data_IF_585030522636
#
_entry.id   IF_585030522636
#
_cell.length_a   1.000
_cell.length_b   1.000
_cell.length_c   1.000
_cell.angle_alpha   90.00
_cell.angle_beta   90.00
_cell.angle_gamma   90.00
#
_symmetry.space_group_name_H-M   'P 1'
#
loop_
_entity.id
_entity.type
_entity.pdbx_description
1 polymer ?
#
# COMPACT_ATOMS: atom_id res chain seq x y z
N UNK A 1 8.85 13.95 -14.64
CA UNK A 1 8.65 14.18 -13.41
C UNK A 1 9.13 14.96 -12.74
N UNK A 2 8.41 15.81 -11.99
CA UNK A 2 8.96 16.91 -11.04
C UNK A 2 9.09 16.64 -9.93
N UNK A 3 10.05 17.01 -8.94
CA UNK A 3 10.45 16.79 -7.89
C UNK A 3 8.81 16.80 -6.83
N UNK A 4 8.25 18.03 -7.33
CA UNK A 4 7.19 17.87 -6.76
C UNK A 4 6.04 16.49 -6.82
N UNK A 5 5.73 16.27 -8.00
CA UNK A 5 5.03 14.87 -8.52
C UNK A 5 5.73 13.95 -8.10
N UNK A 6 7.24 13.46 -8.05
CA UNK A 6 7.91 12.74 -7.08
C UNK A 6 7.56 12.33 -5.54
N UNK A 7 7.45 13.56 -5.17
CA UNK A 7 7.17 13.89 -3.39
C UNK A 7 5.84 13.55 -3.10
N UNK A 8 4.72 13.93 -4.41
CA UNK A 8 3.49 13.64 -3.50
C UNK A 8 3.31 11.51 -4.05
N UNK A 9 4.33 11.43 -4.64
CA UNK A 9 3.94 9.71 -4.94
C UNK A 9 4.26 9.07 -3.98
N UNK A 10 5.53 9.15 -3.33
CA UNK A 10 6.34 8.67 -2.54
C UNK A 10 5.50 8.78 -1.32
N UNK A 11 4.60 9.92 -1.00
CA UNK A 11 3.91 10.34 -0.04
C UNK A 11 2.54 9.17 0.24
N UNK A 12 2.23 9.01 -1.45
CA UNK A 12 1.16 7.75 -1.55
C UNK A 12 1.35 6.75 -1.48
N UNK A 13 2.83 6.16 -1.31
CA UNK A 13 3.31 5.03 -1.55
C UNK A 13 3.74 4.41 0.23
N UNK A 14 4.31 5.81 0.40
CA UNK A 14 3.93 5.44 2.12
C UNK A 14 2.88 5.04 2.95
N UNK A 15 1.83 6.14 2.61
CA UNK A 15 0.77 5.18 2.98
C UNK A 15 0.30 4.40 2.71
N UNK A 16 0.65 3.89 1.59
CA UNK A 16 -0.07 2.58 1.02
C UNK A 16 0.87 1.03 1.77
N UNK A 17 2.16 1.42 1.98
CA UNK A 17 2.80 0.60 2.89
C UNK A 17 2.53 0.43 4.24
N UNK A 18 1.61 1.67 4.81
CA UNK A 18 1.28 1.13 6.28
C UNK A 18 2.07 2.16 7.10
N UNK A 19 2.67 3.48 6.54
CA UNK A 19 2.89 4.60 7.32
C UNK A 19 4.31 4.64 7.26
N UNK A 20 4.91 6.01 8.25
CA UNK A 20 6.28 5.90 8.55
C UNK A 20 6.96 4.59 8.99
N UNK A 21 6.64 4.44 10.11
CA UNK A 21 7.09 3.16 10.50
C UNK A 21 7.60 2.05 10.11
N UNK A 22 6.45 1.50 8.78
CA UNK A 22 6.30 0.47 8.06
C UNK A 22 7.37 0.89 7.06
N UNK A 23 7.59 2.12 6.98
CA UNK A 23 8.79 2.29 5.42
C UNK A 23 9.56 2.10 6.65
N UNK A 24 10.19 2.87 7.11
CA UNK A 24 11.67 3.08 7.80
C UNK A 24 11.88 1.33 7.89
N UNK A 25 11.27 0.60 8.66
CA UNK A 25 11.60 -0.74 8.61
C UNK A 25 11.94 -1.45 7.49
N UNK A 26 11.18 -1.09 6.09
CA UNK A 26 11.68 -1.82 5.10
C UNK A 26 12.66 -1.02 4.31
N UNK A 27 12.98 0.26 3.91
CA UNK A 27 14.00 0.91 3.80
C UNK A 27 15.33 0.65 4.88
N UNK A 28 15.08 0.43 5.93
CA UNK A 28 16.29 -0.30 6.91
C UNK A 28 16.56 0.98 7.73
N UNK A 29 15.94 2.15 7.42
CA UNK A 29 16.48 3.83 8.30
C UNK A 29 15.88 4.13 9.20
N UNK A 30 15.67 5.22 9.70
CA UNK A 30 14.41 5.95 10.99
C UNK A 30 13.35 6.17 10.57
N UNK A 31 12.83 6.39 11.42
CA UNK A 31 11.63 6.82 11.19
C UNK A 31 11.57 8.67 10.80
N UNK A 32 12.86 9.19 11.27
CA UNK A 32 12.93 10.75 11.38
C UNK A 32 13.36 10.59 9.75
N UNK A 33 13.91 9.93 9.36
CA UNK A 33 14.88 9.93 7.89
C UNK A 33 13.68 10.01 6.91
N UNK A 34 12.62 9.22 7.16
CA UNK A 34 11.44 8.88 6.60
C UNK A 34 10.56 10.56 6.59
N UNK A 35 10.40 11.03 7.90
CA UNK A 35 9.98 12.22 7.93
C UNK A 35 10.55 13.38 7.09
N UNK A 36 11.72 13.25 7.21
CA UNK A 36 12.57 14.27 6.49
C UNK A 36 12.46 14.05 5.16
N UNK A 37 12.30 13.20 4.14
CA UNK A 37 11.97 13.32 2.82
C UNK A 37 10.54 13.52 3.06
N UNK A 38 9.82 13.00 3.48
CA UNK A 38 8.55 13.66 3.49
C UNK A 38 8.07 15.03 3.15
N UNK A 39 8.92 15.75 4.58
CA UNK A 39 8.89 17.21 4.32
C UNK A 39 9.84 18.27 2.99
N UNK A 40 10.88 17.05 2.63
CA UNK A 40 11.52 17.29 1.72
C UNK A 40 12.60 18.26 2.05
N UNK A 41 12.62 17.72 3.35
CA UNK A 41 13.97 18.66 3.97
C UNK A 41 15.33 17.78 3.52
N UNK A 42 14.94 16.26 2.94
CA UNK A 42 16.03 15.17 2.38
C UNK A 42 15.76 15.05 0.96
N UNK A 43 16.66 15.18 0.42
CA UNK A 43 16.10 14.59 -1.54
C UNK A 43 16.25 13.22 -1.79
N UNK A 44 14.99 13.01 -2.34
CA UNK A 44 14.44 11.85 -2.65
C UNK A 44 15.26 11.40 -4.19
N UNK A 45 16.32 11.04 -3.58
CA UNK A 45 17.23 10.31 -4.94
C UNK A 45 16.58 9.03 -5.69
N UNK A 46 17.49 8.16 -6.15
CA UNK A 46 17.14 7.08 -6.87
C UNK A 46 17.18 5.85 -6.20
N UNK A 47 18.01 5.81 -4.78
CA UNK A 47 17.86 4.61 -3.63
C UNK A 47 16.68 4.57 -3.02
N UNK A 48 16.01 5.58 -2.93
CA UNK A 48 14.56 6.03 -2.04
C UNK A 48 14.05 5.57 -3.00
N UNK A 49 13.44 5.70 -4.11
CA UNK A 49 12.59 5.59 -5.60
C UNK A 49 12.53 4.01 -5.06
N UNK A 50 13.58 3.56 -5.56
CA UNK A 50 13.51 2.27 -5.80
C UNK A 50 13.44 1.08 -4.60
N UNK A 51 13.91 1.53 -3.60
CA UNK A 51 13.45 0.82 -2.11
C UNK A 51 11.81 0.78 -2.31
N UNK A 52 11.22 1.77 -2.06
CA UNK A 52 9.66 2.43 -1.73
C UNK A 52 9.16 1.26 -3.26
N UNK A 53 9.62 1.46 -4.52
CA UNK A 53 9.18 0.53 -5.91
C UNK A 53 8.98 -1.33 -5.17
N UNK A 54 10.22 -1.50 -5.17
CA UNK A 54 10.51 -2.73 -5.00
C UNK A 54 9.57 -2.98 -3.73
N UNK A 55 9.28 -2.20 -2.55
CA UNK A 55 8.58 -3.01 -1.44
C UNK A 55 7.18 -2.96 -2.39
N UNK A 56 6.53 -1.99 -2.90
CA UNK A 56 5.51 -1.80 -3.56
C UNK A 56 4.74 -3.39 -3.86
N UNK A 57 5.90 -3.81 -4.71
CA UNK A 57 5.73 -4.86 -5.67
C UNK A 57 5.73 -5.87 -4.96
N UNK A 58 6.50 -6.19 -4.05
CA UNK A 58 6.32 -7.23 -3.00
C UNK A 58 5.05 -7.34 -2.26
N UNK A 59 4.50 -6.31 -1.74
CA UNK A 59 3.29 -5.61 -1.21
C UNK A 59 2.66 -6.07 -2.28
N UNK A 60 2.20 -5.85 -3.04
CA UNK A 60 1.21 -6.29 -4.22
C UNK A 60 1.11 -8.15 -4.15
N UNK A 61 2.17 -8.43 -4.13
CA UNK A 61 2.12 -10.06 -4.44
C UNK A 61 2.01 -10.80 -3.43
N UNK A 62 2.10 -10.26 -1.85
CA UNK A 62 1.39 -10.59 -0.91
C UNK A 62 0.18 -10.51 -0.42
N UNK A 63 -0.16 -9.42 -0.55
CA UNK A 63 -1.74 -9.24 -1.13
C UNK A 63 -2.43 -9.93 -1.96
N UNK A 64 -1.89 -10.42 -3.18
CA UNK A 64 -2.39 -11.68 -4.03
C UNK A 64 -2.52 -12.68 -3.09
N UNK A 65 -2.02 -13.44 -2.67
CA UNK A 65 -1.26 -14.73 -1.58
C UNK A 65 -2.55 -14.14 -1.16
N UNK A 66 -2.37 -13.63 -0.21
CA UNK A 66 -3.32 -13.51 0.87
C UNK A 66 -5.18 -13.83 0.56
N UNK A 67 -5.02 -12.55 -0.67
CA UNK A 67 -6.29 -12.91 -1.22
C UNK A 67 -7.25 -14.10 -1.67
N UNK A 68 -5.62 -14.72 -1.80
CA UNK A 68 -6.31 -16.33 -2.87
C UNK A 68 -6.31 -17.50 -1.94
N UNK A 69 -6.02 -17.16 -0.79
CA UNK A 69 -5.75 -17.87 0.31
C UNK A 69 -6.91 -17.71 1.03
N UNK A 70 -7.42 -16.22 1.43
CA UNK A 70 -8.63 -16.13 1.95
C UNK A 70 -10.17 -16.40 1.53
N UNK A 71 -10.24 -16.26 0.12
CA UNK A 71 -11.21 -16.19 -1.03
C UNK A 71 -11.50 -17.16 -1.31
N UNK A 72 -10.76 -18.80 -1.45
CA UNK A 72 -10.70 -19.61 -2.59
C UNK A 72 -12.28 -20.20 -3.18
N UNK A 73 -13.52 -20.22 -2.35
CA UNK A 73 -14.20 -20.09 -2.85
C UNK A 73 -15.43 -19.11 -3.14
N UNK A 74 -14.44 -17.84 -3.19
CA UNK A 74 -15.40 -16.66 -3.77
C UNK A 74 -14.41 -16.24 -5.21
N UNK A 75 -14.97 -17.07 -6.13
CA UNK A 75 -14.87 -16.79 -7.45
C UNK A 75 -15.51 -15.34 -7.65
N UNK A 76 -16.77 -15.05 -7.25
CA UNK A 76 -17.11 -13.43 -7.23
C UNK A 76 -16.35 -12.39 -6.91
N UNK A 77 -15.10 -12.34 -6.59
CA UNK A 77 -14.54 -11.54 -5.71
C UNK A 77 -13.45 -11.23 -7.15
N UNK A 78 -13.29 -11.91 -7.73
CA UNK A 78 -13.10 -11.71 -9.45
C UNK A 78 -13.73 -10.65 -10.34
N UNK A 79 -15.59 -10.86 -9.70
CA UNK A 79 -16.20 -9.87 -10.88
C UNK A 79 -16.52 -8.93 -10.35
N UNK A 80 -16.24 -9.22 -9.30
CA UNK A 80 -16.67 -7.67 -8.26
C UNK A 80 -16.09 -6.86 -8.28
N UNK A 81 -15.57 -7.54 -8.60
CA UNK A 81 -14.45 -6.44 -8.99
C UNK A 81 -15.77 -5.57 -8.85
N UNK A 82 -16.65 -6.06 -9.51
CA UNK A 82 -17.71 -6.19 -9.68
C UNK A 82 -18.36 -6.49 -8.66
N UNK A 83 -18.97 -7.04 -8.67
CA UNK A 83 -20.08 -6.96 -7.34
C UNK A 83 -19.90 -6.53 -5.93
N UNK A 84 -19.60 -6.44 -6.20
CA UNK A 84 -19.84 -6.42 -5.10
C UNK A 84 -20.86 -5.81 -4.58
N UNK A 85 -21.31 -5.81 -4.68
CA UNK A 85 -21.69 -5.51 -4.25
C UNK A 85 -22.12 -5.24 -3.35
N UNK A 86 -22.16 -4.85 -3.37
CA UNK A 86 -22.62 -4.78 -2.79
C UNK A 86 -22.54 -4.57 -2.44
N UNK A 87 -22.31 -3.98 -2.22
CA UNK A 87 -22.23 -4.76 -1.46
C UNK A 87 -22.26 -4.69 -1.02
N UNK A 88 -22.09 -4.07 -0.93
CA UNK A 88 -21.88 -4.45 -0.25
C UNK A 88 -21.80 -4.43 0.52
N UNK A 89 -21.92 -3.91 0.39
CA UNK A 89 -21.08 -4.56 0.84
C UNK A 89 -21.55 -4.62 2.12
N UNK A 90 -21.28 -4.55 1.88
CA UNK A 90 -21.14 -4.72 2.01
C UNK A 90 -21.00 -4.43 3.42
N UNK A 91 -21.32 -4.19 3.35
CA UNK A 91 -21.16 -5.04 3.61
C UNK A 91 -21.35 -5.12 4.46
N UNK A 92 -20.91 -4.89 4.61
CA UNK A 92 -21.07 -5.52 4.86
C UNK A 92 -21.06 -5.69 5.48
N UNK A 93 -21.14 -5.32 5.55
CA UNK A 93 -21.22 -6.06 6.06
C UNK A 93 -20.71 -6.11 6.28
N UNK A 94 -20.33 -5.87 6.71
CA UNK A 94 -19.85 -6.87 7.18
C UNK A 94 -19.80 -7.14 7.50
N UNK A 95 -19.19 -7.10 7.03
CA UNK A 95 -18.94 -8.04 7.88
C UNK A 95 -18.46 -8.09 8.13
N UNK A 96 -18.13 -7.89 8.30
CA UNK A 96 -17.48 -8.14 9.00
C UNK A 96 -18.03 -8.30 9.40
N UNK A 97 -17.52 -7.99 9.61
CA UNK A 97 -17.81 -8.11 10.00
C UNK A 97 -17.70 -8.37 10.82
N UNK A 98 -18.08 -7.99 10.59
CA UNK A 98 -17.57 -8.65 11.31
C UNK A 98 -17.68 -8.75 11.61
N UNK A 99 -17.39 -8.36 11.13
CA UNK A 99 -17.25 -8.72 11.83
C UNK A 99 -17.48 -9.13 11.84
#
# INVERSE_FOLDING_TARGET
MTSQEQLTLFTRAVEALGGVRAVAQILGCSERSVGRLLTGEMALHEGWLRGVSSALLEHAVLCRKLERTLSPDFPSNLLAGQARPAGGGRHENGSLDAD
#
